data_IF_824971174592
#
_entry.id   IF_824971174592
#
_cell.length_a   1.000
_cell.length_b   1.000
_cell.length_c   1.000
_cell.angle_alpha   90.00
_cell.angle_beta   90.00
_cell.angle_gamma   90.00
#
_symmetry.space_group_name_H-M   'P 1'
#
loop_
_entity.id
_entity.type
_entity.pdbx_description
1 polymer ?
#
# COMPACT_ATOMS: atom_id res chain seq x y z
N UNK A 1 55.92 16.90 -3.06
CA UNK A 1 55.22 17.69 -3.93
C UNK A 1 53.59 16.75 -4.13
N UNK A 2 52.69 18.29 -3.37
CA UNK A 2 51.35 17.36 -3.76
C UNK A 2 50.55 17.98 -5.22
N UNK A 3 49.97 16.81 -5.68
CA UNK A 3 49.30 17.01 -6.86
C UNK A 3 47.97 18.08 -6.66
N UNK A 4 48.19 18.93 -7.87
CA UNK A 4 47.47 20.47 -7.75
C UNK A 4 46.05 19.22 -8.58
N UNK A 5 45.67 18.08 -8.80
CA UNK A 5 44.96 17.57 -8.43
C UNK A 5 43.89 16.92 -7.00
N UNK A 6 45.06 16.50 -5.88
CA UNK A 6 44.16 16.30 -4.84
C UNK A 6 43.46 17.60 -4.17
N UNK A 7 44.88 18.69 -3.96
CA UNK A 7 44.23 20.20 -3.79
C UNK A 7 42.74 19.98 -4.55
N UNK A 8 42.50 20.73 -5.65
CA UNK A 8 41.26 20.17 -6.55
C UNK A 8 39.97 19.30 -5.99
N UNK A 9 40.29 18.14 -5.71
CA UNK A 9 39.70 17.55 -5.37
C UNK A 9 39.00 17.62 -3.88
N UNK A 10 40.07 18.08 -2.45
CA UNK A 10 39.84 18.45 -1.39
C UNK A 10 38.98 19.16 -1.25
N UNK A 11 38.74 20.64 -2.46
CA UNK A 11 38.39 21.89 -2.43
C UNK A 11 36.69 21.44 -2.86
N UNK A 12 36.66 20.12 -4.06
CA UNK A 12 35.16 20.24 -4.36
C UNK A 12 34.35 19.09 -3.29
N UNK A 13 35.20 18.54 -2.73
CA UNK A 13 34.66 17.99 -1.47
C UNK A 13 33.84 18.99 0.02
N UNK A 14 34.70 20.15 -0.45
CA UNK A 14 34.32 21.34 0.75
C UNK A 14 33.14 22.23 0.16
N UNK A 15 33.34 21.88 -0.88
CA UNK A 15 31.92 23.10 -2.26
C UNK A 15 30.73 22.21 -2.22
N UNK A 16 30.64 20.90 -1.71
CA UNK A 16 29.65 19.99 -1.51
C UNK A 16 28.97 20.37 -0.79
N UNK A 17 27.63 21.32 -0.87
CA UNK A 17 26.87 21.16 0.09
C UNK A 17 26.25 19.84 0.57
N UNK A 18 25.85 19.74 1.76
CA UNK A 18 24.73 18.72 1.97
C UNK A 18 23.52 19.50 1.53
N UNK A 19 23.05 18.70 0.74
CA UNK A 19 21.73 18.86 0.12
C UNK A 19 20.94 18.50 1.47
N UNK A 20 19.98 19.95 2.10
CA UNK A 20 19.25 19.64 3.31
C UNK A 20 17.61 19.56 2.44
N UNK A 21 17.53 18.24 2.26
CA UNK A 21 15.94 17.84 1.68
C UNK A 21 15.21 17.92 2.99
N UNK A 22 14.15 18.63 2.53
CA UNK A 22 13.07 19.55 3.68
C UNK A 22 11.51 18.57 2.67
N UNK A 23 11.45 17.06 2.79
CA UNK A 23 10.43 16.90 2.08
C UNK A 23 9.00 16.97 2.93
N UNK A 24 8.15 17.26 1.82
CA UNK A 24 6.54 17.25 2.49
C UNK A 24 6.05 15.54 3.06
N UNK A 25 6.36 15.57 4.33
CA UNK A 25 6.08 14.18 4.40
C UNK A 25 4.73 14.06 4.79
N UNK A 26 4.08 14.86 5.41
CA UNK A 26 2.24 14.91 5.25
C UNK A 26 1.91 14.47 3.64
N UNK A 27 2.13 15.07 2.47
CA UNK A 27 2.04 14.69 1.03
C UNK A 27 2.26 13.16 0.76
N UNK A 28 3.40 13.04 1.06
CA UNK A 28 3.93 11.63 0.69
C UNK A 28 3.24 10.53 1.35
N UNK A 29 2.91 10.90 2.66
CA UNK A 29 1.80 10.20 3.85
C UNK A 29 0.56 9.89 2.81
N UNK A 30 -0.34 11.24 2.58
CA UNK A 30 -1.45 11.45 2.31
C UNK A 30 -1.47 10.64 0.60
N UNK A 31 -0.35 10.61 -0.27
CA UNK A 31 -0.13 9.78 -1.84
C UNK A 31 0.04 8.50 -1.33
N UNK A 32 1.11 8.21 -0.29
CA UNK A 32 1.04 6.80 -0.14
C UNK A 32 -0.60 5.70 0.55
N UNK A 33 -1.13 6.67 1.47
CA UNK A 33 -2.58 6.07 1.58
C UNK A 33 -3.34 5.98 0.31
N UNK A 34 -3.17 6.66 -0.23
CA UNK A 34 -4.01 7.03 -1.78
C UNK A 34 -3.97 5.80 -2.62
N UNK A 35 -2.83 5.58 -2.64
CA UNK A 35 -2.44 3.81 -3.36
C UNK A 35 -2.96 2.64 -3.00
N UNK A 36 -3.59 2.82 -2.35
CA UNK A 36 -4.52 1.48 -1.65
C UNK A 36 -5.43 2.00 -2.59
N UNK A 37 -6.38 2.78 -2.78
CA UNK A 37 -7.48 3.32 -3.10
C UNK A 37 -6.81 2.80 -4.64
N UNK A 38 -6.05 3.14 -5.31
CA UNK A 38 -5.71 2.34 -6.60
C UNK A 38 -5.67 1.02 -7.26
N UNK A 39 -5.30 0.43 -5.78
CA UNK A 39 -4.79 -1.55 -5.81
C UNK A 39 -6.74 -1.85 -5.77
N UNK A 40 -7.42 -1.64 -5.10
CA UNK A 40 -8.64 -1.99 -4.66
C UNK A 40 -9.18 -3.10 -5.95
N UNK A 41 -9.38 -4.04 -5.48
CA UNK A 41 -10.29 -5.23 -6.51
C UNK A 41 -11.77 -5.28 -5.64
N UNK A 42 -12.79 -5.42 -6.21
CA UNK A 42 -14.40 -6.01 -6.16
C UNK A 42 -15.21 -4.43 -6.48
N UNK A 43 -16.32 -4.57 -5.99
CA UNK A 43 -17.11 -3.53 -5.75
C UNK A 43 -16.67 -2.05 -5.15
N UNK A 44 -16.64 -1.12 -5.95
CA UNK A 44 -15.97 0.12 -5.47
C UNK A 44 -16.76 1.03 -4.27
N UNK A 45 -16.32 1.82 -3.55
CA UNK A 45 -17.25 2.84 -3.01
C UNK A 45 -17.34 3.64 -3.80
N UNK A 46 -18.68 4.45 -3.87
CA UNK A 46 -18.98 5.86 -4.33
C UNK A 46 -18.59 6.83 -3.97
N UNK A 47 -17.62 6.95 -2.66
CA UNK A 47 -17.24 7.67 -1.87
C UNK A 47 -15.35 8.05 -2.59
N UNK A 48 -15.57 7.14 -3.31
CA UNK A 48 -13.56 6.93 -3.57
C UNK A 48 -12.92 8.50 -4.23
N UNK A 49 -11.97 8.65 -3.88
CA UNK A 49 -11.21 9.75 -4.38
C UNK A 49 -10.41 9.76 -5.83
N UNK A 50 -10.33 8.21 -6.33
CA UNK A 50 -9.93 8.13 -7.85
C UNK A 50 -10.93 7.85 -8.78
N UNK A 51 -11.26 8.85 -9.54
CA UNK A 51 -11.90 8.76 -10.51
C UNK A 51 -11.71 7.84 -12.09
N UNK A 52 -10.64 7.28 -11.64
CA UNK A 52 -10.51 6.97 -13.13
C UNK A 52 -10.12 5.27 -12.59
N UNK A 53 -10.40 4.45 -11.83
CA UNK A 53 -10.73 3.09 -11.29
C UNK A 53 -12.28 2.44 -10.73
N UNK A 54 -12.90 1.79 -11.57
CA UNK A 54 -14.16 1.25 -11.38
C UNK A 54 -13.99 -0.02 -10.38
N UNK A 55 -15.29 -0.71 -10.41
CA UNK A 55 -15.84 -1.84 -10.25
C UNK A 55 -15.00 -3.30 -10.64
N UNK A 56 -14.35 -4.12 -10.21
CA UNK A 56 -13.55 -5.19 -11.01
C UNK A 56 -13.78 -6.55 -10.35
N UNK A 57 -12.76 -7.27 -11.46
CA UNK A 57 -12.95 -8.87 -10.61
C UNK A 57 -14.60 -9.28 -9.55
N UNK A 58 -15.39 -9.05 -10.28
CA UNK A 58 -16.76 -9.44 -9.99
C UNK A 58 -16.81 -10.89 -9.87
N UNK A 59 -16.03 -11.77 -10.28
CA UNK A 59 -16.44 -13.06 -10.50
C UNK A 59 -15.29 -13.44 -9.50
N UNK A 60 -14.71 -12.96 -9.23
CA UNK A 60 -13.53 -13.62 -8.38
C UNK A 60 -14.54 -14.98 -7.40
N UNK A 61 -13.80 -16.22 -6.90
CA UNK A 61 -14.19 -17.31 -6.80
C UNK A 61 -15.51 -18.10 -7.25
N UNK A 62 -16.36 -17.61 -8.64
CA UNK A 62 -16.84 -18.06 -9.25
C UNK A 62 -17.02 -20.06 -9.24
N UNK A 63 -15.47 -20.28 -9.76
CA UNK A 63 -15.14 -21.77 -9.89
C UNK A 63 -15.39 -22.34 -8.96
N UNK A 64 -15.04 -21.95 -7.86
CA UNK A 64 -15.07 -22.53 -6.04
C UNK A 64 -16.22 -22.30 -5.47
N UNK A 65 -17.30 -21.97 -6.25
CA UNK A 65 -18.69 -21.31 -5.98
C UNK A 65 -18.70 -20.23 -4.32
N UNK A 66 -17.50 -19.79 -4.43
CA UNK A 66 -17.19 -18.84 -3.12
C UNK A 66 -17.46 -17.74 -3.82
N UNK A 67 -17.57 -16.51 -2.63
CA UNK A 67 -17.50 -14.92 -3.25
C UNK A 67 -16.10 -14.22 -2.49
N UNK A 68 -15.35 -14.02 -3.64
CA UNK A 68 -13.88 -14.09 -3.19
C UNK A 68 -13.58 -12.55 -3.55
N UNK A 69 -14.74 -11.73 -3.94
CA UNK A 69 -14.38 -10.21 -4.44
C UNK A 69 -14.02 -8.97 -3.25
N UNK A 70 -13.45 -8.02 -3.88
CA UNK A 70 -12.29 -7.70 -2.69
C UNK A 70 -10.60 -7.55 -2.65
N UNK A 71 -10.45 -7.40 -1.73
CA UNK A 71 -8.82 -7.63 -1.53
C UNK A 71 -7.76 -6.40 -2.74
N UNK A 72 -6.77 -6.35 -2.79
CA UNK A 72 -5.74 -5.45 -3.35
C UNK A 72 -5.33 -6.11 -4.31
N UNK A 73 -5.31 -5.60 -5.45
CA UNK A 73 -4.13 -6.16 -6.63
C UNK A 73 -2.70 -5.88 -6.44
N UNK A 74 -2.06 -6.21 -6.41
CA UNK A 74 -0.33 -6.90 -6.37
C UNK A 74 0.69 -5.76 -6.28
N UNK A 75 0.47 -5.59 -7.87
CA UNK A 75 1.12 -4.75 -8.39
C UNK A 75 0.81 -3.83 -9.59
N UNK A 76 1.17 -3.85 -11.09
CA UNK A 76 0.68 -3.44 -11.94
C UNK A 76 -0.05 -4.44 -12.64
N UNK A 77 -0.49 -6.16 -12.45
CA UNK A 77 -1.24 -6.76 -13.23
C UNK A 77 -2.21 -6.49 -12.17
N UNK A 78 -3.48 -7.51 -12.00
CA UNK A 78 -4.57 -7.99 -11.48
C UNK A 78 -4.99 -9.62 -11.13
N UNK A 79 -3.65 -9.52 -10.57
CA UNK A 79 -3.68 -10.95 -9.67
C UNK A 79 -3.43 -10.24 -8.00
N UNK A 80 -4.14 -11.16 -7.26
CA UNK A 80 -4.33 -11.12 -5.91
C UNK A 80 -3.48 -11.85 -5.44
N UNK A 81 -2.19 -11.78 -5.10
CA UNK A 81 -1.52 -12.77 -4.56
C UNK A 81 -1.32 -12.24 -2.86
N UNK A 82 -1.86 -13.37 -2.04
CA UNK A 82 -2.55 -12.80 -0.72
C UNK A 82 -1.37 -12.97 0.49
N UNK A 83 -0.15 -13.88 -0.09
CA UNK A 83 1.00 -13.54 0.67
C UNK A 83 1.26 -12.20 1.04
N UNK A 84 1.96 -11.33 -0.54
CA UNK A 84 2.34 -10.16 -0.47
C UNK A 84 1.51 -9.45 0.24
N UNK A 85 0.04 -8.87 -0.19
CA UNK A 85 -0.70 -8.46 0.61
C UNK A 85 -1.42 -8.43 2.01
N UNK A 86 -1.25 -9.85 2.65
CA UNK A 86 -1.14 -10.04 3.99
C UNK A 86 -0.03 -9.12 5.05
N UNK A 87 1.10 -9.39 4.09
CA UNK A 87 2.60 -8.74 4.53
C UNK A 87 2.05 -7.40 4.68
N UNK A 88 1.78 -6.31 4.26
CA UNK A 88 1.12 -5.20 3.29
C UNK A 88 0.18 -5.41 4.30
N UNK A 89 -0.50 -5.59 4.80
CA UNK A 89 -1.84 -5.45 5.94
C UNK A 89 -1.11 -5.35 6.96
N UNK A 90 -0.39 -6.57 7.82
CA UNK A 90 0.45 -6.19 8.62
C UNK A 90 1.08 -4.51 9.19
N UNK A 91 2.15 -4.61 8.06
CA UNK A 91 2.99 -3.41 8.11
C UNK A 91 2.21 -2.32 8.28
N UNK A 92 1.31 -1.91 7.53
CA UNK A 92 -0.04 -0.95 7.52
C UNK A 92 -0.59 -0.48 8.93
N UNK A 93 -0.99 -1.73 9.54
CA UNK A 93 -1.53 -2.07 10.81
C UNK A 93 -0.49 -1.97 11.79
N UNK A 94 0.14 -2.22 11.82
CA UNK A 94 1.60 -1.92 12.60
C UNK A 94 1.70 -0.76 12.70
N UNK A 95 2.42 0.22 11.83
CA UNK A 95 2.79 1.64 11.74
C UNK A 95 1.21 2.40 11.96
N UNK A 96 0.48 1.87 11.96
CA UNK A 96 -0.70 2.42 12.57
C UNK A 96 -0.86 2.82 13.94
N UNK A 97 -0.85 1.62 14.41
CA UNK A 97 -0.85 0.73 15.97
C UNK A 97 0.34 1.93 16.71
N UNK A 98 1.77 1.75 15.84
CA UNK A 98 3.01 2.51 16.57
C UNK A 98 2.45 4.17 16.20
N UNK A 99 1.80 4.38 14.88
CA UNK A 99 2.59 6.06 14.80
C UNK A 99 1.55 6.65 14.58
N UNK A 100 0.15 5.93 14.87
CA UNK A 100 -1.67 7.18 14.24
C UNK A 100 -1.74 7.53 14.99
N UNK A 101 -1.25 8.27 16.21
CA UNK A 101 -1.23 9.62 17.23
C UNK A 101 -0.61 10.74 16.27
N UNK A 102 0.67 10.60 16.05
CA UNK A 102 1.29 11.10 15.51
C UNK A 102 0.83 11.60 13.93
N UNK A 103 0.21 10.73 12.86
CA UNK A 103 -0.09 10.66 11.80
C UNK A 103 -1.52 11.99 11.46
N UNK A 104 -2.17 11.79 13.33
CA UNK A 104 -3.31 12.83 13.32
C UNK A 104 -4.48 11.74 12.87
N UNK A 105 -5.91 12.41 13.46
CA UNK A 105 -6.71 11.39 13.52
C UNK A 105 -7.54 11.20 11.54
N UNK A 106 -6.94 12.07 10.59
CA UNK A 106 -7.14 11.97 9.65
C UNK A 106 -6.66 10.95 9.37
N UNK A 107 -5.37 10.79 9.09
CA UNK A 107 -4.71 9.55 8.16
C UNK A 107 -4.75 8.50 9.24
N UNK A 108 -4.57 8.30 9.93
CA UNK A 108 -5.05 7.13 11.26
C UNK A 108 -6.88 6.57 10.65
N UNK A 109 -7.47 7.49 10.30
CA UNK A 109 -9.00 6.84 9.59
C UNK A 109 -8.66 6.16 8.35
N UNK A 110 -7.95 6.61 7.40
CA UNK A 110 -8.07 6.34 6.08
C UNK A 110 -6.60 4.82 6.37
N UNK A 111 -6.00 5.16 7.17
CA UNK A 111 -5.13 3.39 7.38
C UNK A 111 -5.95 2.81 8.02
N UNK A 112 -7.01 2.58 8.64
CA UNK A 112 -8.14 1.99 8.76
C UNK A 112 -8.95 1.23 7.83
N UNK A 113 -9.69 1.88 7.17
CA UNK A 113 -10.46 2.10 5.42
C UNK A 113 -9.25 0.73 5.48
N UNK A 114 -8.46 1.54 4.66
CA UNK A 114 -7.26 0.68 3.48
C UNK A 114 -7.44 -0.74 4.70
N UNK A 115 -6.78 -0.42 5.60
CA UNK A 115 -6.65 -2.42 6.30
C UNK A 115 -8.15 -3.29 6.61
N UNK A 116 -8.86 -2.46 6.69
CA UNK A 116 -10.24 -3.19 6.79
C UNK A 116 -10.15 -4.02 5.47
N UNK A 117 -10.57 -3.23 4.25
CA UNK A 117 -10.37 -3.30 3.05
C UNK A 117 -9.69 -4.91 2.89
N UNK A 118 -8.43 -4.89 3.34
CA UNK A 118 -7.70 -6.57 2.73
C UNK A 118 -8.52 -7.26 3.71
N UNK A 119 -8.54 -7.23 4.84
CA UNK A 119 -8.77 -7.85 6.19
C UNK A 119 -10.17 -8.47 5.72
N UNK A 120 -11.09 -7.56 5.17
CA UNK A 120 -12.60 -8.36 4.97
C UNK A 120 -12.32 -9.04 3.84
N UNK A 121 -11.27 -8.97 2.69
CA UNK A 121 -11.10 -9.97 2.01
C UNK A 121 -10.65 -11.17 2.27
N UNK A 122 -9.53 -10.88 2.68
CA UNK A 122 -8.50 -11.63 4.19
C UNK A 122 -9.86 -13.13 4.69
N UNK A 123 -10.73 -12.12 5.01
CA UNK A 123 -11.53 -13.24 5.77
C UNK A 123 -12.76 -14.21 5.30
N UNK A 124 -12.31 -13.18 3.88
CA UNK A 124 -13.81 -13.96 2.99
C UNK A 124 -12.67 -15.64 2.94
N UNK A 125 -11.20 -14.93 2.62
CA UNK A 125 -10.25 -16.33 1.99
C UNK A 125 -9.94 -17.32 3.18
N UNK A 126 -10.35 -16.75 4.58
CA UNK A 126 -10.05 -17.97 5.19
C UNK A 126 -11.19 -18.09 5.50
N UNK A 127 -12.97 -18.12 5.23
CA UNK A 127 -13.93 -18.76 6.19
C UNK A 127 -14.95 -19.35 4.99
N UNK A 128 -14.26 -18.62 3.78
CA UNK A 128 -15.41 -19.02 2.62
C UNK A 128 -15.25 -20.88 2.72
N UNK A 129 -14.51 -21.44 2.69
CA UNK A 129 -14.58 -22.92 2.99
C UNK A 129 -13.99 -24.09 4.28
N UNK A 130 -14.70 -24.89 5.59
CA UNK A 130 -14.24 -24.94 6.00
C UNK A 130 -12.70 -25.89 5.79
N UNK A 131 -11.64 -25.40 6.50
CA UNK A 131 -10.28 -26.61 6.44
C UNK A 131 -9.64 -25.98 5.30
N UNK A 132 -10.25 -25.12 4.25
CA UNK A 132 -9.38 -24.24 3.19
C UNK A 132 -9.16 -22.50 3.15
N UNK A 133 -7.95 -22.50 3.11
CA UNK A 133 -7.42 -21.10 2.57
C UNK A 133 -7.01 -20.99 1.71
N UNK A 134 -7.69 -19.85 0.55
CA UNK A 134 -7.19 -19.31 -0.59
C UNK A 134 -6.37 -18.31 -0.16
N UNK A 135 -5.57 -18.64 -1.24
CA UNK A 135 -4.32 -17.22 -1.04
C UNK A 135 -3.79 -16.54 -2.50
N UNK A 136 -4.84 -16.88 -3.87
CA UNK A 136 -5.00 -16.02 -4.62
C UNK A 136 -6.25 -16.15 -5.51
N UNK A 137 -6.53 -14.96 -6.07
CA UNK A 137 -7.31 -14.92 -7.24
C UNK A 137 -6.78 -14.18 -8.67
N UNK A 138 -7.31 -14.85 -9.73
CA UNK A 138 -6.86 -13.73 -11.21
C UNK A 138 -7.77 -13.32 -11.70
#
# INVERSE_FOLDING_TARGET
>A
MTSPFFLVFLFSCLLTQNVDANPNYIEALFKSLLFFQGQRSGYLPTDQQLSWRDSSGLSDGSLANVDLTGGYYDAGDNVKFNFPMAFTTTMLSWSTLEYGAQMGPHFQNVSRVNIRWATDYLLKCATATPGKLYVGTA
#
